data_IF_014168166874
#
_entry.id   IF_014168166874
#
_cell.length_a   1.000
_cell.length_b   1.000
_cell.length_c   1.000
_cell.angle_alpha   90.00
_cell.angle_beta   90.00
_cell.angle_gamma   90.00
#
_symmetry.space_group_name_H-M   'P 1'
#
loop_
_entity.id
_entity.type
_entity.pdbx_description
1 polymer ?
#
# COMPACT_ATOMS: atom_id res chain seq x y z
N UNK A 1 -10.66 21.86 -20.32
CA UNK A 1 -10.28 20.35 -20.35
C UNK A 1 -9.69 19.78 -19.12
N UNK A 2 -10.02 18.54 -18.56
CA UNK A 2 -9.35 18.03 -17.86
C UNK A 2 -8.73 17.04 -18.02
N UNK A 3 -7.69 16.90 -18.68
CA UNK A 3 -7.09 15.38 -19.45
C UNK A 3 -5.92 15.54 -18.51
N UNK A 4 -4.59 17.06 -18.31
CA UNK A 4 -3.61 16.69 -17.81
C UNK A 4 -4.15 16.60 -16.42
N UNK A 5 -5.00 16.86 -14.95
CA UNK A 5 -5.12 16.05 -13.69
C UNK A 5 -5.50 14.76 -14.23
N UNK A 6 -6.79 14.34 -14.99
CA UNK A 6 -6.77 13.10 -15.09
C UNK A 6 -5.84 12.31 -15.70
N UNK A 7 -4.75 12.44 -16.29
CA UNK A 7 -3.93 11.62 -16.85
C UNK A 7 -3.22 11.56 -15.57
N UNK A 8 -2.14 12.42 -14.77
CA UNK A 8 -1.65 12.19 -13.51
C UNK A 8 -2.23 11.38 -12.45
N UNK A 9 -3.45 11.63 -12.01
CA UNK A 9 -4.58 10.56 -11.16
C UNK A 9 -4.38 9.37 -11.57
N UNK A 10 -4.37 9.11 -12.62
CA UNK A 10 -5.07 7.84 -13.53
C UNK A 10 -3.35 6.86 -13.26
N UNK A 11 -2.40 7.71 -13.66
CA UNK A 11 -0.69 7.71 -13.61
C UNK A 11 -0.46 6.93 -12.09
N UNK A 12 -1.15 7.71 -11.46
CA UNK A 12 -0.72 7.26 -9.50
C UNK A 12 -2.01 6.56 -9.79
N UNK A 13 -2.99 6.13 -10.00
CA UNK A 13 -3.74 4.66 -9.76
C UNK A 13 -2.75 3.68 -9.56
N UNK A 14 -2.77 3.62 -11.03
CA UNK A 14 -2.39 2.27 -12.15
C UNK A 14 -0.46 1.82 -11.33
N UNK A 15 0.18 3.33 -10.94
CA UNK A 15 1.23 2.48 -10.47
C UNK A 15 1.60 2.56 -9.13
N UNK A 16 0.29 3.00 -8.13
CA UNK A 16 0.18 1.93 -7.21
C UNK A 16 -0.42 0.97 -6.79
N UNK A 17 -1.18 -0.04 -7.99
CA UNK A 17 -1.83 -1.02 -8.35
C UNK A 17 -0.77 -2.25 -7.46
N UNK A 18 0.30 -2.12 -8.72
CA UNK A 18 1.08 -3.56 -7.84
C UNK A 18 1.63 -3.50 -6.28
N UNK A 19 1.88 -1.82 -5.97
CA UNK A 19 2.64 -1.38 -4.89
C UNK A 19 1.88 -1.71 -3.71
N UNK A 20 0.26 -1.69 -3.82
CA UNK A 20 -0.83 -2.12 -3.17
C UNK A 20 -0.92 -3.70 -3.21
N UNK A 21 -0.75 -4.09 -3.60
CA UNK A 21 -0.43 -5.88 -4.32
C UNK A 21 0.66 -6.20 -3.51
N UNK A 22 1.66 -5.83 -3.23
CA UNK A 22 2.85 -6.00 -2.89
C UNK A 22 2.53 -5.89 -0.88
N UNK A 23 1.94 -4.66 -0.89
CA UNK A 23 1.64 -4.42 0.65
C UNK A 23 1.07 -5.70 1.30
N UNK A 24 0.17 -6.53 0.30
CA UNK A 24 -0.42 -7.50 1.43
C UNK A 24 0.50 -8.81 1.34
N UNK A 25 0.99 -8.90 -0.05
CA UNK A 25 2.22 -9.92 0.10
C UNK A 25 3.61 -9.54 1.29
N UNK A 26 3.76 -8.35 1.28
CA UNK A 26 4.81 -8.43 2.38
C UNK A 26 4.15 -7.97 4.02
N UNK A 27 2.94 -7.94 3.96
CA UNK A 27 2.17 -7.77 5.17
C UNK A 27 1.97 -9.25 5.90
N UNK A 28 1.80 -10.59 4.39
CA UNK A 28 2.00 -11.41 5.03
C UNK A 28 2.82 -12.22 5.53
N UNK A 29 4.07 -12.02 4.48
CA UNK A 29 5.22 -12.40 5.26
C UNK A 29 5.82 -11.55 6.47
N UNK A 30 5.50 -10.37 6.76
CA UNK A 30 5.68 -9.77 8.24
C UNK A 30 5.22 -10.58 9.53
N UNK A 31 3.37 -10.64 8.86
CA UNK A 31 2.39 -12.00 9.85
C UNK A 31 3.39 -13.26 10.44
N UNK A 32 4.13 -14.24 9.43
CA UNK A 32 4.96 -15.21 9.45
C UNK A 32 6.35 -14.94 10.23
N UNK A 33 6.83 -13.96 10.28
CA UNK A 33 8.47 -13.41 10.64
C UNK A 33 7.97 -13.15 12.26
N UNK A 34 6.59 -12.44 12.42
CA UNK A 34 6.25 -12.57 14.12
C UNK A 34 5.91 -13.44 14.02
N UNK A 35 5.27 -14.43 13.81
CA UNK A 35 4.97 -15.84 14.51
C UNK A 35 3.36 -15.39 14.41
N UNK A 36 2.58 -14.27 14.08
CA UNK A 36 1.32 -13.76 14.15
C UNK A 36 0.31 -15.08 13.88
N UNK A 37 -1.01 -14.58 14.47
CA UNK A 37 -2.17 -15.28 14.31
C UNK A 37 -3.14 -15.03 12.92
N UNK A 38 -3.10 -15.96 11.96
CA UNK A 38 -4.43 -15.40 10.83
C UNK A 38 -5.74 -15.89 11.80
N UNK A 39 -6.05 -15.77 12.82
CA UNK A 39 -7.48 -16.00 13.59
C UNK A 39 -7.98 -14.74 12.81
N UNK A 40 -7.64 -13.62 13.30
CA UNK A 40 -8.29 -12.36 12.51
C UNK A 40 -8.59 -12.00 11.10
N UNK A 41 -7.87 -13.31 10.49
CA UNK A 41 -8.65 -13.24 8.92
C UNK A 41 -9.65 -14.27 8.37
N UNK A 42 -10.17 -14.87 9.23
CA UNK A 42 -11.42 -15.88 9.75
C UNK A 42 -12.74 -14.85 8.65
N UNK A 43 -12.90 -15.94 7.59
CA UNK A 43 -14.30 -14.82 6.65
C UNK A 43 -15.70 -14.14 7.37
N UNK A 44 -15.95 -14.77 8.60
CA UNK A 44 -17.05 -14.28 9.71
C UNK A 44 -16.76 -13.04 10.25
N UNK A 45 -15.25 -12.99 10.42
CA UNK A 45 -15.42 -11.51 11.21
C UNK A 45 -15.49 -10.47 9.89
N UNK A 46 -15.30 -10.32 8.74
CA UNK A 46 -15.18 -9.44 7.73
C UNK A 46 -16.45 -9.83 7.19
N UNK A 47 -17.15 -10.52 6.77
CA UNK A 47 -18.78 -10.71 6.23
C UNK A 47 -19.26 -10.14 8.00
N UNK A 48 -19.30 -9.80 9.16
CA UNK A 48 -20.42 -9.55 9.90
C UNK A 48 -19.91 -7.94 9.91
N UNK A 49 -19.10 -7.49 9.22
CA UNK A 49 -18.63 -6.03 8.96
C UNK A 49 -19.40 -5.51 7.48
N UNK A 50 -19.33 -6.24 6.85
CA UNK A 50 -19.90 -5.67 5.47
C UNK A 50 -19.13 -5.23 4.71
N UNK A 51 -18.01 -4.50 5.13
CA UNK A 51 -16.83 -3.85 3.98
C UNK A 51 -16.35 -4.61 2.69
N UNK A 52 -16.68 -4.29 1.52
CA UNK A 52 -16.01 -5.34 0.23
C UNK A 52 -14.30 -5.28 0.21
N UNK A 53 -13.74 -4.16 0.34
CA UNK A 53 -12.26 -4.01 -0.01
C UNK A 53 -11.91 -4.78 1.10
N UNK A 54 -12.19 -4.94 3.09
CA UNK A 54 -12.00 -5.75 3.87
C UNK A 54 -12.12 -6.84 3.53
N UNK A 55 -13.37 -7.53 3.42
CA UNK A 55 -13.43 -9.11 3.40
C UNK A 55 -12.40 -9.73 1.84
N UNK A 56 -12.73 -8.68 0.93
CA UNK A 56 -11.35 -9.63 -0.34
C UNK A 56 -9.85 -9.22 0.01
N UNK A 57 -9.46 -8.25 0.98
CA UNK A 57 -8.40 -8.42 1.64
C UNK A 57 -7.80 -9.32 2.74
N UNK A 58 -9.09 -9.74 3.15
CA UNK A 58 -8.56 -10.99 4.42
C UNK A 58 -9.07 -12.23 3.65
N UNK A 59 -9.67 -12.74 2.28
CA UNK A 59 -9.54 -13.57 1.32
C UNK A 59 -7.89 -13.55 1.35
N UNK A 60 -7.59 -12.97 0.23
CA UNK A 60 -6.04 -12.87 0.22
C UNK A 60 -4.63 -13.27 1.74
N UNK A 61 -5.36 -12.49 2.24
CA UNK A 61 -4.36 -13.11 3.30
C UNK A 61 -4.55 -14.36 4.01
N UNK A 62 -5.54 -14.78 4.36
CA UNK A 62 -5.87 -16.67 4.06
C UNK A 62 -5.19 -17.11 3.21
N UNK A 63 -4.95 -16.70 1.94
CA UNK A 63 -4.60 -17.73 1.00
C UNK A 63 -3.34 -17.46 1.19
N UNK A 64 -2.88 -16.62 1.31
CA UNK A 64 -1.25 -15.88 1.16
C UNK A 64 -0.76 -17.10 2.68
N UNK A 65 -1.09 -17.49 3.63
CA UNK A 65 -0.31 -17.88 4.99
C UNK A 65 -0.94 -19.15 5.05
N UNK A 66 -1.96 -19.94 3.80
CA UNK A 66 -2.20 -21.28 3.87
C UNK A 66 -1.13 -22.24 3.85
N UNK A 67 -0.72 -22.85 4.80
CA UNK A 67 0.02 -23.93 4.69
C UNK A 67 1.65 -23.67 5.13
N UNK A 68 1.31 -22.50 5.48
CA UNK A 68 2.57 -21.93 6.68
C UNK A 68 2.98 -22.51 7.87
N UNK A 69 4.78 -23.79 8.13
CA UNK A 69 4.47 -23.92 9.16
C UNK A 69 5.00 -23.04 10.49
N UNK A 70 5.58 -21.60 9.85
CA UNK A 70 5.63 -20.41 10.92
C UNK A 70 4.50 -19.94 11.73
N UNK A 71 3.25 -20.16 10.48
CA UNK A 71 2.15 -19.82 11.49
C UNK A 71 1.44 -20.62 12.19
N UNK A 72 1.82 -21.88 11.91
CA UNK A 72 1.40 -23.02 12.70
C UNK A 72 1.84 -23.63 14.22
N UNK A 73 3.13 -22.74 14.36
CA UNK A 73 4.23 -22.76 15.51
C UNK A 73 3.57 -22.07 16.61
N UNK A 74 2.70 -21.17 15.92
CA UNK A 74 2.35 -20.15 17.06
C UNK A 74 0.87 -20.87 17.87
N UNK A 75 0.64 -22.19 17.31
CA UNK A 75 -0.68 -23.04 18.00
C UNK A 75 0.00 -23.51 19.25
N UNK A 76 1.10 -23.83 19.54
CA UNK A 76 1.87 -24.60 20.48
C UNK A 76 2.54 -23.56 21.17
N UNK A 77 2.62 -23.56 22.97
CA UNK A 77 3.37 -22.66 23.53
C UNK A 77 3.18 -20.97 23.78
N UNK A 78 2.84 -20.23 22.99
CA UNK A 78 2.29 -19.28 22.90
C UNK A 78 1.38 -18.42 23.64
N UNK A 79 2.12 -17.53 24.75
CA UNK A 79 1.08 -16.90 25.92
C UNK A 79 0.46 -15.39 25.33
N UNK A 80 0.72 -15.17 23.78
CA UNK A 80 0.44 -14.13 23.28
C UNK A 80 -0.91 -14.40 23.25
N UNK A 81 -2.27 -13.11 24.12
CA UNK A 81 -3.25 -12.89 23.64
C UNK A 81 -3.98 -12.49 22.43
N UNK A 82 -3.47 -11.58 22.31
CA UNK A 82 -3.72 -10.99 20.63
C UNK A 82 -2.41 -10.06 19.90
N UNK A 83 -2.30 -10.40 18.82
CA UNK A 83 -1.51 -9.94 17.84
C UNK A 83 -1.62 -7.62 17.93
N UNK A 84 -0.48 -7.28 17.96
CA UNK A 84 -0.36 -5.71 17.60
C UNK A 84 -1.43 -5.39 16.15
N UNK A 85 -2.19 -4.55 16.58
CA UNK A 85 -2.90 -3.77 15.52
C UNK A 85 -2.58 -3.54 13.72
N UNK A 86 -1.38 -3.64 13.91
CA UNK A 86 -0.01 -3.93 12.26
C UNK A 86 -0.58 -4.55 11.75
N UNK A 87 -0.23 -5.68 12.40
CA UNK A 87 -0.92 -7.36 12.15
C UNK A 87 -2.30 -7.59 11.82
N UNK A 88 -3.29 -7.44 13.09
CA UNK A 88 -4.82 -8.02 13.42
C UNK A 88 -5.49 -7.03 12.35
N UNK A 89 -5.42 -5.93 12.11
CA UNK A 89 -6.09 -4.50 11.71
C UNK A 89 -5.92 -4.61 10.44
N UNK A 90 -5.21 -5.62 9.61
CA UNK A 90 -5.06 -5.27 8.04
C UNK A 90 -5.90 -5.05 6.76
N UNK A 91 -6.68 -6.20 7.26
CA UNK A 91 -8.01 -6.44 6.89
C UNK A 91 -8.58 -4.94 7.00
N UNK A 92 -8.57 -4.36 7.79
CA UNK A 92 -9.64 -3.11 8.23
C UNK A 92 -9.14 -1.70 7.67
N UNK A 93 -7.36 -2.11 7.59
CA UNK A 93 -6.99 -0.47 7.16
C UNK A 93 -6.56 -0.49 5.96
N UNK A 94 -6.07 -1.57 5.00
CA UNK A 94 -5.98 -1.89 3.42
C UNK A 94 -7.30 -2.04 2.87
N UNK A 95 -8.33 -2.78 3.16
CA UNK A 95 -9.50 -3.22 2.90
C UNK A 95 -10.32 -1.65 2.47
N UNK A 96 -10.01 -0.85 3.25
CA UNK A 96 -10.48 0.84 3.47
C UNK A 96 -10.04 1.38 2.36
N UNK A 97 -8.28 1.31 2.01
CA UNK A 97 -7.88 2.33 1.19
C UNK A 97 -8.43 1.27 -0.22
N UNK A 98 -8.36 -0.04 -0.42
CA UNK A 98 -8.71 -0.54 -1.33
C UNK A 98 -10.31 0.11 -1.82
N UNK A 99 -11.22 0.14 -1.22
CA UNK A 99 -12.65 0.91 -1.38
C UNK A 99 -12.34 1.90 -1.93
N UNK A 100 -11.61 2.96 -0.99
CA UNK A 100 -11.58 4.43 -1.70
C UNK A 100 -10.36 4.28 -2.95
N UNK A 101 -9.54 3.62 -3.14
CA UNK A 101 -9.25 3.58 -4.48
C UNK A 101 -9.75 2.92 -5.46
N UNK A 102 -10.82 1.91 -5.37
CA UNK A 102 -12.07 1.74 -6.34
C UNK A 102 -12.83 2.48 -6.62
N UNK A 103 -13.32 3.71 -5.59
CA UNK A 103 -14.29 4.87 -6.02
C UNK A 103 -13.46 5.45 -6.70
N UNK A 104 -11.88 6.17 -6.63
CA UNK A 104 -11.55 6.69 -7.30
C UNK A 104 -10.93 6.73 -8.37
N UNK A 105 -10.96 4.98 -9.00
CA UNK A 105 -11.12 4.25 -10.58
C UNK A 105 -11.87 4.58 -11.20
N UNK A 106 -13.54 4.42 -10.44
CA UNK A 106 -14.51 4.56 -11.22
C UNK A 106 -14.70 6.17 -11.11
N UNK A 107 -14.54 6.82 -10.83
CA UNK A 107 -14.48 8.57 -10.84
C UNK A 107 -13.71 8.94 -12.40
N UNK A 108 -12.37 8.27 -12.23
CA UNK A 108 -11.46 8.51 -12.90
C UNK A 108 -11.25 7.83 -14.61
N UNK A 109 -12.23 6.96 -14.53
CA UNK A 109 -12.87 6.42 -15.70
C UNK A 109 -13.61 6.77 -16.52
N UNK A 110 -14.85 7.48 -15.79
CA UNK A 110 -15.77 8.18 -16.50
C UNK A 110 -15.21 9.78 -16.99
N UNK A 111 -14.17 10.10 -15.77
CA UNK A 111 -13.22 11.65 -16.89
C UNK A 111 -12.99 11.47 -17.49
N UNK A 112 -11.65 10.08 -18.01
CA UNK A 112 -10.85 10.02 -19.17
C UNK A 112 -11.93 9.00 -20.29
N UNK A 113 -13.32 9.30 -19.97
CA UNK A 113 -14.11 9.35 -21.66
C UNK A 113 -14.74 10.52 -21.39
N UNK A 114 -14.47 11.62 -21.14
CA UNK A 114 -15.73 12.60 -21.09
C UNK A 114 -15.65 13.68 -22.03
N UNK A 115 -16.31 14.64 -22.47
CA UNK A 115 -15.86 15.49 -23.17
C UNK A 115 -16.19 17.18 -22.12
N UNK A 116 -14.47 17.59 -22.04
CA UNK A 116 -14.41 18.54 -20.60
C UNK A 116 -14.04 19.61 -21.26
N UNK A 117 -14.17 20.03 -22.66
CA UNK A 117 -13.77 21.68 -22.71
C UNK A 117 -15.45 22.17 -23.32
N UNK A 118 -15.50 23.80 -23.90
CA UNK A 118 -16.01 24.47 -23.73
C UNK A 118 -16.34 25.58 -24.69
N UNK A 119 -16.85 25.88 -25.19
CA UNK A 119 -18.74 25.54 -25.53
C UNK A 119 -18.38 24.19 -26.44
N UNK A 120 -20.13 23.50 -25.90
CA UNK A 120 -20.00 21.89 -26.37
C UNK A 120 -21.29 22.37 -27.90
N UNK A 121 -20.60 21.61 -28.99
CA UNK A 121 -21.66 21.31 -29.59
C UNK A 121 -22.48 20.32 -29.85
N UNK A 122 -24.08 20.65 -29.86
CA UNK A 122 -24.84 19.73 -30.40
C UNK A 122 -25.68 19.35 -31.62
N UNK A 123 -25.14 18.85 -32.37
CA UNK A 123 -25.38 18.67 -33.46
C UNK A 123 -26.70 18.51 -33.89
N UNK A 124 -27.36 17.73 -33.20
CA UNK A 124 -28.20 17.15 -33.81
C UNK A 124 -29.65 18.38 -33.70
N UNK A 125 -29.99 19.50 -32.47
CA UNK A 125 -30.08 20.60 -32.72
C UNK A 125 -29.67 22.03 -32.76
N UNK A 126 -28.66 21.67 -33.70
CA UNK A 126 -27.29 22.89 -34.06
C UNK A 126 -27.56 24.03 -32.63
N UNK A 127 -27.30 22.97 -31.79
CA UNK A 127 -27.46 24.26 -30.26
C UNK A 127 -25.78 24.54 -30.16
N UNK A 128 -25.34 25.19 -29.36
CA UNK A 128 -23.94 25.93 -28.79
C UNK A 128 -24.27 25.82 -27.37
N UNK A 129 -23.87 25.43 -26.47
CA UNK A 129 -23.75 25.40 -25.13
C UNK A 129 -22.91 25.95 -24.33
N UNK A 130 -23.01 26.93 -23.58
CA UNK A 130 -21.68 27.25 -22.92
C UNK A 130 -22.07 26.75 -21.29
N UNK A 131 -21.58 25.69 -20.45
CA UNK A 131 -21.30 25.22 -19.37
C UNK A 131 -20.30 24.73 -18.64
N UNK A 132 -20.03 24.26 -18.01
CA UNK A 132 -18.83 24.09 -17.01
C UNK A 132 -17.77 22.70 -17.00
N UNK A 133 -18.04 22.16 -17.69
CA UNK A 133 -17.43 20.57 -17.96
C UNK A 133 -15.94 20.37 -17.77
N UNK A 134 -14.90 22.13 -18.30
CA UNK A 134 -13.65 22.27 -17.45
C UNK A 134 -13.12 21.85 -16.23
N UNK A 135 -14.07 22.08 -15.65
CA UNK A 135 -13.91 22.15 -14.09
C UNK A 135 -13.77 20.73 -13.09
N UNK A 136 -12.44 20.43 -13.13
CA UNK A 136 -11.98 19.26 -12.52
C UNK A 136 -12.44 18.71 -11.06
N UNK A 137 -13.17 19.46 -10.53
CA UNK A 137 -13.76 18.98 -9.40
C UNK A 137 -14.18 17.08 -8.97
N UNK A 138 -14.60 16.47 -9.67
CA UNK A 138 -14.27 14.93 -9.21
C UNK A 138 -13.09 14.20 -9.19
N UNK A 139 -12.43 14.90 -10.03
CA UNK A 139 -10.68 14.66 -10.68
C UNK A 139 -9.97 15.27 -8.84
N UNK A 140 -10.27 16.27 -8.36
CA UNK A 140 -9.77 16.56 -7.08
C UNK A 140 -9.71 16.10 -6.19
N UNK A 141 -10.88 15.69 -5.44
CA UNK A 141 -11.67 14.52 -4.69
C UNK A 141 -11.49 13.42 -4.64
N UNK A 142 -11.46 12.96 -5.99
CA UNK A 142 -10.72 11.21 -6.38
C UNK A 142 -8.93 11.27 -6.11
N UNK A 143 -8.44 12.43 -6.38
CA UNK A 143 -7.09 12.34 -5.76
C UNK A 143 -6.63 12.37 -4.29
N UNK A 144 -7.37 13.23 -3.82
CA UNK A 144 -7.34 13.64 -1.99
C UNK A 144 -7.98 12.90 -2.10
N UNK A 145 -8.46 11.93 -1.73
CA UNK A 145 -8.96 10.44 -1.34
C UNK A 145 -8.11 9.38 -1.77
N UNK A 146 -7.37 9.00 -3.22
CA UNK A 146 -6.32 8.51 -3.04
C UNK A 146 -5.19 8.55 -2.53
N UNK A 147 -4.57 10.06 -2.24
CA UNK A 147 -3.56 10.15 -1.13
C UNK A 147 -4.13 9.71 0.37
N UNK A 148 -5.17 10.10 0.64
CA UNK A 148 -4.75 9.03 2.13
C UNK A 148 -5.12 7.59 1.92
N UNK A 149 -5.46 6.79 0.88
CA UNK A 149 -5.11 5.90 1.29
C UNK A 149 -3.39 5.10 0.68
N UNK A 150 -3.27 5.91 -0.13
CA UNK A 150 -1.81 5.67 0.19
C UNK A 150 -0.81 5.83 1.22
N UNK A 151 -0.75 7.18 2.08
CA UNK A 151 -0.32 7.25 3.16
C UNK A 151 -1.02 6.33 4.42
N UNK A 152 -1.95 5.84 4.27
CA UNK A 152 -2.34 4.90 5.27
C UNK A 152 -1.65 3.68 5.65
N UNK A 153 -1.57 3.04 3.25
CA UNK A 153 -0.94 2.11 3.28
C UNK A 153 0.62 1.90 3.97
N UNK A 154 1.38 3.27 3.88
CA UNK A 154 2.48 3.11 4.10
C UNK A 154 2.93 3.33 5.86
N UNK A 155 1.76 4.01 6.47
CA UNK A 155 1.80 4.50 7.52
C UNK A 155 1.41 2.64 8.33
N UNK A 156 0.76 2.00 7.95
CA UNK A 156 0.46 0.43 8.68
C UNK A 156 1.64 -0.11 8.73
N UNK A 157 2.37 -0.25 7.42
CA UNK A 157 3.61 -0.74 6.65
C UNK A 157 4.86 -0.75 7.61
N UNK A 158 4.93 0.91 8.20
CA UNK A 158 6.17 1.52 8.79
C UNK A 158 5.64 1.23 10.36
N UNK A 159 4.29 0.64 10.94
CA UNK A 159 4.52 0.04 11.96
C UNK A 159 4.56 -0.96 12.14
N UNK A 160 4.22 -2.22 10.91
CA UNK A 160 4.92 -3.26 11.23
C UNK A 160 6.38 -3.73 11.20
N UNK A 161 7.02 -2.61 10.69
CA UNK A 161 8.66 -2.23 10.59
C UNK A 161 9.46 -2.49 12.06
N UNK A 162 8.35 -1.20 12.68
CA UNK A 162 8.56 -0.80 13.74
C UNK A 162 8.32 -1.70 15.17
N UNK A 163 7.41 -2.77 15.09
CA UNK A 163 6.96 -3.80 15.34
C UNK A 163 8.23 -5.00 15.33
N UNK A 164 8.46 -5.45 14.16
CA UNK A 164 9.61 -6.23 13.63
C UNK A 164 11.00 -6.06 14.72
N UNK A 165 11.28 -4.79 14.67
CA UNK A 165 12.54 -4.67 14.87
C UNK A 165 12.54 -4.28 16.91
N UNK A 166 11.29 -4.53 17.60
CA UNK A 166 11.22 -4.54 18.52
C UNK A 166 11.42 -5.82 19.27
N UNK A 167 12.29 -6.43 19.86
CA UNK A 167 12.72 -7.84 20.35
C UNK A 167 11.50 -8.05 21.48
N UNK A 168 10.64 -6.94 22.28
CA UNK A 168 9.81 -7.19 23.02
C UNK A 168 8.38 -7.09 23.00
N UNK A 169 8.09 -7.42 20.70
CA UNK A 169 7.00 -7.58 20.42
C UNK A 169 7.25 -8.90 19.35
N UNK A 170 8.55 -8.31 18.89
CA UNK A 170 8.75 -9.49 17.62
C UNK A 170 9.15 -10.97 17.98
N UNK A 171 9.73 -10.93 19.10
CA UNK A 171 10.41 -12.23 19.55
C UNK A 171 11.52 -12.37 18.53
N UNK A 172 12.08 -11.13 17.88
CA UNK A 172 13.51 -12.13 17.05
C UNK A 172 14.21 -10.81 17.95
N UNK A 173 15.30 -11.26 17.19
CA UNK A 173 16.87 -10.27 17.75
C UNK A 173 16.39 -8.79 17.59
N UNK A 174 16.57 -8.44 18.44
CA UNK A 174 16.36 -6.87 18.39
C UNK A 174 17.37 -5.83 17.21
N UNK A 175 16.65 -5.20 16.64
CA UNK A 175 16.99 -4.94 15.33
C UNK A 175 17.31 -5.61 14.38
N UNK A 176 16.82 -6.79 14.17
CA UNK A 176 17.00 -8.27 13.39
C UNK A 176 18.48 -8.49 12.97
N UNK A 177 19.48 -8.03 14.16
CA UNK A 177 20.41 -8.49 13.95
C UNK A 177 20.93 -9.40 15.22
N UNK A 178 21.84 -10.49 15.18
CA UNK A 178 22.29 -11.29 16.16
C UNK A 178 22.91 -10.91 17.28
N UNK A 179 24.02 -10.39 17.00
CA UNK A 179 24.64 -9.19 18.04
C UNK A 179 24.53 -7.94 18.04
N UNK A 180 23.48 -7.43 18.37
CA UNK A 180 22.95 -6.00 19.12
C UNK A 180 23.84 -5.43 19.99
N UNK A 181 24.08 -3.73 19.26
CA UNK A 181 25.00 -2.88 20.12
C UNK A 181 26.49 -3.23 19.35
N UNK A 182 26.85 -4.28 18.63
CA UNK A 182 28.13 -4.15 18.04
C UNK A 182 27.36 -3.65 16.75
N UNK A 183 26.53 -4.28 15.91
CA UNK A 183 25.81 -4.05 14.92
C UNK A 183 24.54 -3.07 15.36
N UNK A 184 24.19 -2.41 14.46
CA UNK A 184 22.54 -1.67 14.23
C UNK A 184 21.84 -2.13 13.43
N UNK A 185 21.88 -3.11 12.50
CA UNK A 185 20.76 -4.13 12.03
C UNK A 185 19.90 -2.79 11.20
N UNK A 186 18.49 -2.94 11.14
CA UNK A 186 17.51 -2.56 10.39
C UNK A 186 17.09 -1.13 11.03
N UNK A 187 18.12 -0.91 12.28
CA UNK A 187 17.30 0.59 13.32
C UNK A 187 17.32 1.04 11.88
N UNK A 188 18.14 2.06 11.26
CA UNK A 188 18.34 3.40 10.33
C UNK A 188 17.62 3.13 9.17
N UNK A 189 17.04 2.07 9.22
CA UNK A 189 16.50 1.53 7.83
C UNK A 189 14.80 1.81 8.14
N UNK A 190 14.94 1.39 9.75
CA UNK A 190 13.62 2.16 10.17
C UNK A 190 13.24 3.81 10.75
N UNK A 191 14.35 4.22 10.66
CA UNK A 191 14.24 5.65 10.52
C UNK A 191 14.15 6.36 9.28
N UNK A 192 14.60 5.94 8.51
CA UNK A 192 14.06 6.13 6.51
C UNK A 192 12.30 5.77 6.46
N UNK A 193 11.89 4.49 6.86
CA UNK A 193 10.61 4.03 6.74
C UNK A 193 9.71 5.26 7.74
N UNK A 194 10.14 5.74 8.65
CA UNK A 194 9.18 6.39 9.68
C UNK A 194 9.46 8.22 8.90
N UNK A 195 10.90 8.58 8.13
CA UNK A 195 10.62 9.88 7.80
C UNK A 195 9.47 9.84 6.39
N UNK A 196 9.74 8.61 5.59
CA UNK A 196 9.02 8.56 5.10
C UNK A 196 7.22 8.79 4.71
N UNK A 197 6.92 7.74 5.72
CA UNK A 197 5.09 7.61 6.63
C UNK A 197 4.97 9.10 7.26
N UNK A 198 5.90 9.92 7.75
CA UNK A 198 5.43 11.12 7.96
C UNK A 198 5.45 12.44 6.99
N UNK A 199 6.20 11.81 5.84
CA UNK A 199 6.62 13.03 4.71
C UNK A 199 4.97 12.75 4.20
N UNK A 200 4.44 11.84 4.05
CA UNK A 200 3.11 11.36 3.56
C UNK A 200 1.79 12.47 4.42
N UNK A 201 2.25 12.39 5.33
CA UNK A 201 1.37 13.15 6.61
C UNK A 201 0.87 14.65 5.87
N UNK A 202 2.06 14.78 5.85
CA UNK A 202 2.11 16.22 5.21
C UNK A 202 1.33 16.50 3.80
N UNK A 203 2.03 15.49 3.02
CA UNK A 203 1.70 15.18 1.24
C UNK A 203 -0.24 15.21 1.35
N UNK A 204 -0.37 14.33 2.50
CA UNK A 204 -1.53 14.13 2.27
C UNK A 204 -3.03 14.90 2.41
N UNK A 205 -2.17 16.26 3.02
CA UNK A 205 -3.33 17.86 2.90
C UNK A 205 -4.22 17.77 1.55
N UNK A 206 -5.74 18.10 1.85
CA UNK A 206 -6.69 18.54 0.45
C UNK A 206 -6.19 19.15 -0.26
N UNK A 207 -6.07 19.09 -1.58
CA UNK A 207 -6.36 20.30 -2.02
C UNK A 207 -7.35 20.91 -2.74
N UNK A 208 -8.06 19.54 -2.83
CA UNK A 208 -9.68 20.27 -3.36
C UNK A 208 -10.31 21.41 -2.57
N UNK A 209 -9.99 21.84 -1.40
CA UNK A 209 -10.75 22.57 -0.31
C UNK A 209 -10.06 23.22 -0.69
N UNK A 210 -9.42 24.07 -1.11
CA UNK A 210 -8.44 25.26 -1.56
C UNK A 210 -9.21 25.53 -2.76
N UNK A 211 -9.47 27.31 -3.17
CA UNK A 211 -9.77 27.63 -4.44
C UNK A 211 -9.41 29.28 -3.95
N UNK A 212 -8.99 29.95 -5.48
CA UNK A 212 -8.15 31.34 -5.00
C UNK A 212 -8.69 31.60 -7.15
N UNK A 213 -9.27 33.04 -6.90
CA UNK A 213 -10.01 33.43 -7.98
C UNK A 213 -8.95 34.20 -8.71
N UNK A 214 -9.24 33.79 -9.97
CA UNK A 214 -8.09 34.13 -11.59
C UNK A 214 -9.02 35.23 -12.43
N UNK A 215 -8.65 35.01 -13.06
CA UNK A 215 -9.30 36.61 -14.47
C UNK A 215 -10.27 37.47 -13.90
N UNK A 216 -10.06 38.28 -12.80
CA UNK A 216 -10.69 39.55 -12.60
C UNK A 216 -11.86 38.65 -11.93
N UNK A 217 -11.64 37.55 -11.10
CA UNK A 217 -13.29 36.57 -10.66
C UNK A 217 -13.81 36.48 -12.03
N UNK A 218 -13.24 36.12 -12.79
CA UNK A 218 -14.52 35.29 -14.14
C UNK A 218 -14.19 33.99 -13.90
N UNK A 219 -12.88 33.41 -12.77
CA UNK A 219 -13.10 31.78 -12.26
C UNK A 219 -12.49 31.81 -10.74
N UNK A 220 -13.63 32.18 -10.07
CA UNK A 220 -14.22 32.80 -8.65
C UNK A 220 -13.77 31.37 -8.16
N UNK A 221 -13.75 29.95 -8.80
CA UNK A 221 -13.42 28.87 -8.04
C UNK A 221 -13.21 28.17 -8.69
N UNK A 222 -12.36 27.45 -8.03
CA UNK A 222 -11.20 26.30 -9.00
C UNK A 222 -11.38 25.46 -8.04
N UNK A 223 -10.59 23.72 -8.78
CA UNK A 223 -10.58 22.71 -8.25
C UNK A 223 -9.60 22.22 -7.77
N UNK A 224 -8.36 23.01 -8.09
CA UNK A 224 -6.88 22.67 -7.68
C UNK A 224 -6.66 21.02 -8.27
N UNK A 225 -7.50 19.95 -9.39
CA UNK A 225 -7.05 18.99 -9.45
C UNK A 225 -5.58 18.72 -9.62
N UNK A 226 -4.82 19.53 -10.68
CA UNK A 226 -3.71 19.20 -11.10
C UNK A 226 -2.25 19.02 -10.10
N UNK A 227 -2.67 19.76 -9.05
CA UNK A 227 -1.83 19.64 -7.30
C UNK A 227 -2.32 17.99 -6.64
N UNK A 228 -3.68 18.19 -6.70
CA UNK A 228 -4.02 17.13 -6.28
C UNK A 228 -3.69 15.78 -6.44
N UNK A 229 -3.18 15.67 -8.31
CA UNK A 229 -2.99 14.54 -8.26
C UNK A 229 -1.62 14.23 -9.13
N UNK A 230 -0.54 15.58 -8.75
CA UNK A 230 0.81 15.55 -9.27
C UNK A 230 1.35 15.28 -7.90
N UNK A 231 0.96 15.66 -6.49
CA UNK A 231 1.68 14.83 -5.19
C UNK A 231 1.58 13.51 -4.63
N UNK A 232 0.70 13.24 -5.59
CA UNK A 232 -0.07 11.43 -5.52
C UNK A 232 1.98 10.29 -5.75
N UNK A 233 2.65 10.95 -7.10
CA UNK A 233 3.32 10.60 -7.55
C UNK A 233 4.98 10.26 -6.57
N UNK A 234 4.98 11.16 -5.46
CA UNK A 234 5.69 11.42 -4.66
C UNK A 234 5.31 10.16 -3.18
N UNK A 235 3.54 10.76 -3.20
CA UNK A 235 3.49 9.59 -2.08
C UNK A 235 3.45 7.94 -2.50
N UNK A 236 3.35 7.38 -3.94
CA UNK A 236 3.86 5.60 -4.06
C UNK A 236 4.80 5.92 -3.80
N UNK A 237 5.83 6.93 -4.22
CA UNK A 237 7.32 6.31 -4.53
C UNK A 237 7.91 5.92 -3.14
N UNK A 238 7.43 6.87 -1.63
CA UNK A 238 7.54 7.05 -0.56
C UNK A 238 6.91 5.62 0.05
N UNK A 239 5.88 5.29 -0.40
CA UNK A 239 5.22 4.15 0.04
C UNK A 239 5.72 2.73 -0.48
N UNK A 240 6.20 2.59 -1.39
CA UNK A 240 6.66 1.85 -1.91
C UNK A 240 8.00 1.61 -1.24
N UNK A 241 8.72 2.66 -1.17
CA UNK A 241 10.26 2.75 -0.42
C UNK A 241 10.19 1.71 1.01
N UNK A 242 8.68 2.80 1.63
CA UNK A 242 8.30 1.74 3.32
C UNK A 242 8.17 0.48 2.92
N UNK A 243 7.68 -0.22 2.11
CA UNK A 243 7.23 -1.41 1.92
C UNK A 243 8.38 -2.28 1.33
N UNK A 244 9.47 -1.55 0.52
CA UNK A 244 10.84 -2.20 0.39
C UNK A 244 11.60 -2.35 1.63
N UNK A 245 11.45 -1.59 2.70
CA UNK A 245 12.55 -1.55 4.00
C UNK A 245 11.47 -3.06 5.09
N UNK A 246 10.45 -2.79 4.57
CA UNK A 246 9.55 -4.27 5.57
C UNK A 246 10.03 -4.91 4.73
N UNK A 247 9.75 -5.72 3.17
CA UNK A 247 10.01 -6.89 2.60
C UNK A 247 11.64 -7.01 3.18
N UNK A 248 11.99 -6.33 3.24
CA UNK A 248 13.26 -6.70 3.91
C UNK A 248 13.51 -7.46 5.45
N UNK A 249 13.06 -6.73 6.42
CA UNK A 249 13.18 -6.68 7.90
C UNK A 249 11.95 -7.87 7.73
N UNK A 250 10.81 -8.49 7.18
CA UNK A 250 10.21 -9.71 6.97
C UNK A 250 10.96 -10.60 7.13
N UNK A 251 11.53 -10.63 5.52
CA UNK A 251 12.84 -11.70 5.02
C UNK A 251 13.32 -11.92 6.23
N UNK A 252 14.23 -10.98 6.60
CA UNK A 252 15.39 -11.19 7.73
C UNK A 252 14.98 -12.30 9.18
N UNK A 253 13.45 -11.61 9.42
CA UNK A 253 12.75 -12.40 10.20
C UNK A 253 12.69 -13.71 10.38
N UNK A 254 11.81 -14.01 8.92
CA UNK A 254 11.63 -15.18 8.65
C UNK A 254 13.25 -16.38 8.32
N UNK A 255 14.22 -15.00 8.22
CA UNK A 255 15.56 -16.00 8.54
C UNK A 255 15.79 -16.58 9.86
N UNK A 256 15.77 -15.72 10.56
CA UNK A 256 15.46 -16.11 12.08
C UNK A 256 14.99 -17.52 12.36
N UNK A 257 13.71 -17.63 11.61
CA UNK A 257 12.88 -18.61 12.20
C UNK A 257 13.38 -20.06 11.49
N UNK A 258 14.49 -20.39 10.55
CA UNK A 258 14.75 -21.02 10.68
C UNK A 258 15.02 -22.46 11.35
N UNK A 259 14.57 -23.89 11.27
CA UNK A 259 14.22 -24.57 9.77
C UNK A 259 12.63 -24.47 9.52
N UNK A 260 12.26 -23.73 10.02
CA UNK A 260 10.83 -23.43 9.80
C UNK A 260 10.44 -22.67 8.34
N UNK A 261 9.03 -22.99 7.61
CA UNK A 261 9.20 -22.53 6.24
C UNK A 261 7.89 -21.96 6.48
N UNK A 262 7.91 -21.03 5.93
CA UNK A 262 6.14 -19.91 5.85
C UNK A 262 5.88 -21.12 4.74
N UNK A 263 4.61 -20.41 4.35
CA UNK A 263 3.97 -20.92 2.77
C UNK A 263 4.30 -21.12 1.69
N UNK A 264 4.10 -21.67 0.58
CA UNK A 264 4.83 -21.96 -0.53
C UNK A 264 4.88 -20.74 -1.27
N UNK A 265 3.92 -19.95 -1.23
CA UNK A 265 3.71 -18.67 -2.28
C UNK A 265 4.84 -17.39 -1.53
N UNK A 266 4.94 -17.41 -0.24
CA UNK A 266 5.46 -16.35 0.19
C UNK A 266 7.06 -17.44 0.86
N UNK A 267 7.20 -18.45 0.67
CA UNK A 267 8.79 -18.82 0.35
C UNK A 267 9.26 -18.44 -0.99
N UNK A 268 8.58 -17.96 -2.13
CA UNK A 268 8.38 -18.18 -3.48
C UNK A 268 9.27 -16.38 -2.95
N UNK A 269 8.62 -15.82 -2.44
CA UNK A 269 8.73 -14.44 -2.47
C UNK A 269 9.81 -13.93 -1.44
N UNK A 270 10.19 -14.42 -0.66
CA UNK A 270 11.66 -14.77 0.55
C UNK A 270 12.55 -15.13 -0.91
N UNK A 271 12.92 -16.06 -1.69
CA UNK A 271 13.37 -16.51 -2.10
C UNK A 271 13.87 -15.97 -3.25
N UNK A 272 12.68 -15.00 -3.75
CA UNK A 272 13.58 -13.63 -4.86
C UNK A 272 13.85 -12.86 -4.51
N UNK A 273 13.93 -12.64 -3.27
CA UNK A 273 14.46 -11.22 -2.77
C UNK A 273 15.80 -11.83 -2.32
N UNK A 274 16.16 -13.38 -1.62
CA UNK A 274 17.27 -13.84 -1.36
C UNK A 274 18.54 -13.90 -2.11
N UNK A 275 17.75 -13.92 -4.11
CA UNK A 275 18.77 -14.31 -5.03
C UNK A 275 19.62 -13.08 -4.75
N UNK A 276 19.30 -12.09 -4.86
CA UNK A 276 19.81 -10.78 -5.06
C UNK A 276 20.23 -9.87 -3.78
N UNK A 277 19.83 -9.89 -2.47
CA UNK A 277 20.16 -9.58 -1.33
C UNK A 277 20.14 -10.35 -0.38
N UNK A 278 21.43 -10.67 0.33
CA UNK A 278 21.96 -11.85 0.99
C UNK A 278 21.42 -11.10 1.91
N UNK A 279 21.03 -11.93 3.74
CA UNK A 279 20.84 -12.06 4.68
C UNK A 279 22.00 -10.61 5.52
N UNK A 280 21.49 -10.05 6.09
CA UNK A 280 22.28 -8.71 7.21
C UNK A 280 22.86 -9.58 8.60
N UNK A 281 23.62 -10.03 8.37
CA UNK A 281 24.32 -11.18 9.53
C UNK A 281 25.25 -10.27 10.46
N UNK A 282 25.94 -8.83 9.84
CA UNK A 282 26.75 -7.54 9.84
C UNK A 282 26.28 -6.62 9.52
N UNK A 283 26.22 -5.33 9.89
CA UNK A 283 25.76 -4.02 9.18
C UNK A 283 26.75 -3.81 8.12
N UNK A 284 26.20 -3.51 7.03
CA UNK A 284 26.29 -3.26 5.50
C UNK A 284 25.73 -1.98 5.13
N UNK A 285 26.23 -1.35 3.65
CA UNK A 285 25.23 -0.19 3.70
C UNK A 285 23.98 -0.52 2.87
N UNK A 286 23.24 -0.06 3.61
CA UNK A 286 21.91 -0.72 3.03
C UNK A 286 21.08 0.15 1.63
N UNK A 287 22.01 1.20 1.41
CA UNK A 287 20.77 1.88 0.74
C UNK A 287 20.88 1.09 -0.58
N UNK A 288 21.62 0.37 -1.29
CA UNK A 288 21.44 -0.43 -2.21
C UNK A 288 20.38 -2.14 -2.42
N UNK A 289 20.68 -2.13 -1.07
CA UNK A 289 19.82 -3.31 -0.85
C UNK A 289 18.02 -2.81 -0.53
N UNK A 290 18.04 -1.77 -0.23
CA UNK A 290 16.56 -1.09 -0.01
C UNK A 290 16.17 -1.01 -1.43
N UNK A 291 16.88 0.14 -1.94
CA UNK A 291 16.45 -0.03 -3.81
C UNK A 291 16.39 -0.92 -4.55
N UNK A 292 17.01 -2.07 -4.55
CA UNK A 292 16.64 -3.41 -5.47
C UNK A 292 15.27 -3.68 -4.50
N UNK A 293 15.01 -3.76 -3.32
CA UNK A 293 13.67 -4.32 -2.82
C UNK A 293 12.37 -3.60 -2.54
N UNK A 294 12.63 -2.27 -3.02
CA UNK A 294 11.54 -1.17 -3.48
C UNK A 294 11.39 -1.20 -5.38
N UNK A 295 12.47 -1.94 -5.58
CA UNK A 295 12.10 -2.07 -7.11
C UNK A 295 11.17 -3.48 -7.75
N UNK A 296 11.63 -4.30 -6.59
CA UNK A 296 10.41 -5.57 -6.99
C UNK A 296 9.20 -5.19 -6.70
N UNK A 297 9.13 -4.21 -5.35
CA UNK A 297 7.72 -3.53 -5.09
C UNK A 297 7.14 -2.70 -6.24
N UNK A 298 7.57 -2.28 -6.58
CA UNK A 298 7.52 -0.86 -7.45
C UNK A 298 6.98 -1.43 -9.05
N UNK A 299 7.85 -2.71 -9.54
CA UNK A 299 7.64 -3.25 -11.04
C UNK A 299 7.11 -4.74 -11.17
N UNK A 300 5.93 -5.05 -10.00
CA UNK A 300 4.79 -5.69 -9.81
C UNK A 300 6.06 -7.17 -9.56
N UNK A 301 6.79 -7.31 -9.21
CA UNK A 301 7.37 -8.68 -9.20
C UNK A 301 6.86 -9.55 -8.15
N UNK A 302 6.72 -8.97 -6.96
CA UNK A 302 5.53 -9.51 -5.93
C UNK A 302 4.55 -9.93 -6.23
N UNK A 303 3.50 -8.87 -6.97
CA UNK A 303 1.87 -9.26 -7.04
C UNK A 303 1.92 -10.30 -8.53
N UNK A 304 2.86 -10.05 -9.55
CA UNK A 304 2.75 -11.60 -9.81
C UNK A 304 3.10 -13.00 -9.48
N UNK A 305 3.48 -13.18 -8.62
CA UNK A 305 3.60 -14.10 -7.38
C UNK A 305 2.22 -14.73 -6.93
N UNK A 306 1.96 -13.57 -6.45
CA UNK A 306 0.37 -14.11 -5.94
C UNK A 306 -0.98 -13.70 -6.96
N UNK A 307 -1.02 -13.22 -7.91
CA UNK A 307 -1.43 -13.59 -9.03
C UNK A 307 -1.85 -14.83 -9.77
N UNK A 308 -0.81 -15.93 -9.41
CA UNK A 308 -1.07 -17.22 -10.04
C UNK A 308 -1.95 -17.63 -8.71
N UNK A 309 -2.15 -17.09 -7.69
CA UNK A 309 -3.36 -18.25 -6.84
C UNK A 309 -4.81 -17.73 -7.48
N UNK A 310 -5.34 -19.39 -7.38
CA UNK A 310 -6.97 -19.02 -7.83
C UNK A 310 -7.68 -18.81 -6.99
N UNK A 311 -8.56 -18.61 -7.36
CA UNK A 311 -9.94 -17.88 -6.41
C UNK A 311 -10.01 -17.05 -5.80
N UNK A 312 -8.83 -16.09 -6.11
CA UNK A 312 -8.75 -14.53 -5.35
C UNK A 312 -9.87 -13.65 -5.98
N UNK A 313 -10.25 -12.86 -5.30
CA UNK A 313 -11.30 -11.31 -6.17
C UNK A 313 -10.04 -10.70 -6.53
N UNK A 314 -10.69 -9.76 -7.95
CA UNK A 314 -9.63 -8.74 -8.81
C UNK A 314 -10.03 -7.96 -7.60
N UNK A 315 -8.76 -7.32 -7.48
CA UNK A 315 -8.52 -6.11 -6.42
C UNK A 315 -8.98 -4.75 -7.12
N UNK A 316 -8.78 -4.53 -8.29
CA UNK A 316 -8.85 -3.43 -9.54
C UNK A 316 -10.36 -3.93 -10.28
N UNK A 317 -11.57 -3.49 -9.68
CA UNK A 317 -12.47 -3.90 -10.05
C UNK A 317 -12.96 -2.29 -10.51
N UNK A 318 -13.03 -1.49 -11.57
CA UNK A 318 -14.15 -0.45 -11.23
C UNK A 318 -15.61 -0.82 -10.85
N UNK A 319 -15.94 -0.45 -10.12
CA UNK A 319 -17.25 -0.84 -9.63
C UNK A 319 -18.55 -0.17 -10.89
#
# INVERSE_FOLDING_TARGET
GTQTSTALALHALLTFEPVLEAALVIGALTIDAARGSDGPFDPRIHALRGQPGQIDVAQYYRALLAGSAIRDSHLSGDDRVQDPYCLRCQPQVVGACLDQLRHAARVLLIEANAVTDNPLVFAEDRAMLSGGNFHAEPVALAADGMALAIAEVGAIAERRIAMLIDSSVSRLPPFLTEDAGLNSGFMIAHVTAAALASENKSLAHPASVDSLPTSANQEDHVSMATFAARRLQTMVANTAHILGIELLAAAQGIDFLRPLHSSAVLEQVHALLRRDVPKMMQDRYLAPDIAHATALVRDGSLARIVQTLAGLPPLWTPG
#
